data_IF_801578580449
#
_entry.id   IF_801578580449
#
_cell.length_a   1.000
_cell.length_b   1.000
_cell.length_c   1.000
_cell.angle_alpha   90.00
_cell.angle_beta   90.00
_cell.angle_gamma   90.00
#
_symmetry.space_group_name_H-M   'P 1'
#
loop_
_entity.id
_entity.type
_entity.pdbx_description
1 polymer ?
#
# COMPACT_ATOMS: atom_id res chain seq x y z
N UNK A 1 37.93 25.93 -5.81
CA UNK A 1 37.02 24.64 -5.39
C UNK A 1 36.62 24.16 -6.99
N UNK A 2 37.07 22.76 -7.09
CA UNK A 2 36.70 22.42 -8.35
C UNK A 2 34.87 21.98 -8.66
N UNK A 3 34.28 22.54 -9.67
CA UNK A 3 32.80 22.23 -9.67
C UNK A 3 32.48 20.37 -9.78
N UNK A 4 33.64 19.94 -10.41
CA UNK A 4 33.59 17.97 -10.27
C UNK A 4 33.17 17.80 -8.88
N UNK A 5 34.00 18.07 -7.72
CA UNK A 5 33.19 17.69 -6.07
C UNK A 5 32.01 18.24 -6.08
N UNK A 6 31.35 19.14 -6.37
CA UNK A 6 29.99 19.23 -6.11
C UNK A 6 29.24 18.85 -6.64
N UNK A 7 29.30 18.72 -8.03
CA UNK A 7 28.21 17.45 -8.44
C UNK A 7 28.22 15.97 -7.56
N UNK A 8 29.39 15.54 -7.38
CA UNK A 8 29.33 14.19 -6.60
C UNK A 8 29.34 14.43 -5.36
N UNK A 9 28.70 15.70 -5.04
CA UNK A 9 28.14 15.49 -3.03
C UNK A 9 26.64 15.81 -3.54
N UNK A 10 26.15 16.29 -4.59
CA UNK A 10 25.13 16.53 -4.41
C UNK A 10 24.23 15.36 -4.93
N UNK A 11 24.97 14.28 -5.97
CA UNK A 11 24.27 13.55 -6.27
C UNK A 11 24.48 12.37 -5.39
N UNK A 12 25.49 12.22 -3.94
CA UNK A 12 25.07 11.53 -3.12
C UNK A 12 23.91 12.09 -1.87
N UNK A 13 23.81 13.23 -2.14
CA UNK A 13 22.79 14.18 -1.12
C UNK A 13 21.64 13.57 -1.85
N UNK A 14 21.49 13.72 -2.81
CA UNK A 14 20.15 13.08 -3.78
C UNK A 14 19.46 11.75 -3.53
N UNK A 15 20.82 10.82 -3.88
CA UNK A 15 20.26 9.25 -3.62
C UNK A 15 20.19 9.25 -2.06
N UNK A 16 20.80 9.33 -0.81
CA UNK A 16 20.43 9.75 0.43
C UNK A 16 18.80 9.57 0.33
N UNK A 17 18.42 11.07 0.16
CA UNK A 17 17.28 11.61 0.73
C UNK A 17 16.40 10.78 -0.19
N UNK A 18 16.80 9.88 -1.43
CA UNK A 18 15.92 9.04 -1.79
C UNK A 18 15.93 7.95 -1.25
N UNK A 19 17.08 7.78 -0.58
CA UNK A 19 16.69 6.27 0.52
C UNK A 19 15.72 6.50 1.36
N UNK A 20 16.15 7.66 2.06
CA UNK A 20 15.67 8.17 3.51
C UNK A 20 13.99 8.35 2.95
N UNK A 21 13.43 8.54 1.88
CA UNK A 21 11.99 8.91 1.38
C UNK A 21 11.59 7.38 1.29
N UNK A 22 11.92 6.62 0.61
CA UNK A 22 11.87 5.14 0.54
C UNK A 22 11.14 4.38 1.69
N UNK A 23 12.23 4.81 3.02
CA UNK A 23 11.63 4.38 4.21
C UNK A 23 10.49 4.33 4.59
N UNK A 24 9.86 5.88 4.19
CA UNK A 24 8.75 6.37 5.25
C UNK A 24 7.30 5.45 4.00
N UNK A 25 7.81 5.23 2.81
CA UNK A 25 6.37 4.17 2.57
C UNK A 25 6.34 2.60 3.04
N UNK A 26 7.07 2.43 3.70
CA UNK A 26 7.02 0.58 4.54
C UNK A 26 6.61 1.18 5.77
N UNK A 27 6.56 2.51 6.24
CA UNK A 27 6.30 2.81 7.55
C UNK A 27 4.85 2.61 8.04
N UNK A 28 4.00 2.50 6.88
CA UNK A 28 2.61 2.80 6.69
C UNK A 28 1.71 1.34 7.26
N UNK A 29 1.87 1.20 8.53
CA UNK A 29 1.32 0.22 9.07
C UNK A 29 0.07 0.42 9.77
N UNK A 30 -1.40 -0.80 9.07
CA UNK A 30 -2.11 -0.13 9.75
C UNK A 30 -2.87 -0.02 11.22
N UNK A 31 -1.56 -0.19 11.98
CA UNK A 31 -1.96 0.33 13.59
C UNK A 31 -1.86 2.14 13.41
N UNK A 32 -0.43 2.62 12.56
CA UNK A 32 -0.28 4.09 12.66
C UNK A 32 -1.60 4.65 11.80
N UNK A 33 -2.52 3.96 10.58
CA UNK A 33 -3.36 4.58 10.02
C UNK A 33 -4.83 4.53 11.07
N UNK A 34 -4.67 3.63 11.81
CA UNK A 34 -6.04 3.89 12.43
C UNK A 34 -5.54 5.05 13.59
N UNK A 35 -4.46 4.99 14.27
CA UNK A 35 -3.93 5.57 15.20
C UNK A 35 -4.39 7.63 14.52
N UNK A 36 -3.95 7.40 13.69
CA UNK A 36 -4.15 9.10 12.70
C UNK A 36 -5.34 9.18 12.69
N UNK A 37 -6.03 8.40 12.44
CA UNK A 37 -7.23 8.90 12.09
C UNK A 37 -8.49 8.66 13.27
N UNK A 38 -7.58 8.79 14.82
CA UNK A 38 -8.51 8.57 16.04
C UNK A 38 -8.93 7.45 16.18
N UNK A 39 -8.48 6.25 15.51
CA UNK A 39 -9.69 5.10 15.92
C UNK A 39 -8.81 4.53 16.81
N UNK A 40 -8.97 3.19 17.32
CA UNK A 40 -8.45 1.87 17.71
C UNK A 40 -8.49 1.33 16.79
N UNK A 41 -6.81 1.12 16.91
CA UNK A 41 -6.43 -0.28 16.18
C UNK A 41 -7.72 -1.36 16.33
N UNK A 42 -7.63 -2.45 15.40
CA UNK A 42 -8.21 -3.75 15.66
C UNK A 42 -8.26 -4.45 14.66
N UNK A 43 -7.18 -5.55 15.01
CA UNK A 43 -6.53 -6.20 13.93
C UNK A 43 -7.66 -7.53 13.35
N UNK A 44 -7.48 -7.44 11.56
CA UNK A 44 -8.76 -8.24 11.52
C UNK A 44 -7.28 -9.31 11.02
N UNK A 45 -7.26 -10.49 11.32
CA UNK A 45 -6.44 -11.43 10.40
C UNK A 45 -6.89 -11.82 8.83
N UNK A 46 -5.70 -11.49 8.48
CA UNK A 46 -6.50 -11.78 6.83
C UNK A 46 -6.85 -13.45 6.39
N UNK A 47 -7.86 -14.29 6.47
CA UNK A 47 -8.52 -14.83 6.54
C UNK A 47 -8.76 -14.57 4.92
N UNK A 48 -8.19 -16.27 4.29
CA UNK A 48 -8.50 -16.34 2.66
C UNK A 48 -10.06 -15.69 2.81
N UNK A 49 -10.47 -15.03 2.25
CA UNK A 49 -11.82 -14.29 1.73
C UNK A 49 -12.16 -14.82 0.74
N UNK A 50 -13.41 -16.64 1.92
CA UNK A 50 -13.94 -17.65 0.72
C UNK A 50 -15.08 -16.41 -0.27
N UNK A 51 -14.19 -16.71 -1.42
CA UNK A 51 -15.12 -16.23 -2.70
C UNK A 51 -16.05 -17.26 -2.83
N UNK A 52 -17.27 -17.07 -2.02
CA UNK A 52 -18.40 -17.27 -2.91
C UNK A 52 -18.65 -16.95 -4.40
N UNK A 53 -19.00 -18.48 -4.76
CA UNK A 53 -19.21 -18.58 -6.53
C UNK A 53 -20.08 -17.74 -6.01
N UNK A 54 -19.98 -16.85 -7.49
CA UNK A 54 -21.22 -15.83 -8.14
C UNK A 54 -21.82 -16.72 -8.78
N UNK A 55 -23.30 -17.00 -8.33
CA UNK A 55 -24.13 -17.83 -9.05
C UNK A 55 -24.92 -17.21 -9.89
N UNK A 56 -24.55 -16.38 -11.23
CA UNK A 56 -24.74 -16.17 -12.44
C UNK A 56 -25.62 -16.95 -13.18
N UNK A 57 -26.65 -17.64 -12.80
CA UNK A 57 -26.87 -18.86 -13.44
C UNK A 57 -28.27 -19.38 -12.82
N UNK A 58 -29.48 -19.04 -13.16
CA UNK A 58 -30.70 -19.87 -12.42
C UNK A 58 -32.18 -18.66 -12.85
N UNK A 59 -31.75 -17.46 -13.09
CA UNK A 59 -33.19 -16.96 -13.13
C UNK A 59 -33.93 -16.34 -14.12
N UNK A 60 -33.01 -17.01 -15.76
CA UNK A 60 -33.38 -16.82 -17.22
C UNK A 60 -34.00 -17.94 -17.71
N UNK A 61 -33.91 -18.87 -16.82
CA UNK A 61 -34.06 -20.44 -17.68
C UNK A 61 -35.14 -20.91 -17.22
N UNK A 62 -35.98 -20.50 -15.97
CA UNK A 62 -37.49 -20.85 -15.81
C UNK A 62 -38.49 -20.08 -16.37
N UNK A 63 -38.15 -18.69 -17.35
CA UNK A 63 -39.07 -18.43 -18.24
C UNK A 63 -39.66 -18.51 -19.27
N UNK A 64 -38.53 -19.81 -20.01
CA UNK A 64 -38.86 -20.23 -21.36
C UNK A 64 -39.60 -21.14 -21.80
N UNK A 65 -41.37 -21.39 -21.49
CA UNK A 65 -42.19 -21.91 -21.90
C UNK A 65 -43.15 -21.39 -22.03
#
# INVERSE_FOLDING_TARGET
MRLSTFRRVSSFVAVLLLLCASFSALADTPFQRARQRGRRYVHRPMYKQYQRPAHRGGVLALFGK
#
